data_IF_455765035666
#
_entry.id   IF_455765035666
#
_cell.length_a   1.000
_cell.length_b   1.000
_cell.length_c   1.000
_cell.angle_alpha   90.00
_cell.angle_beta   90.00
_cell.angle_gamma   90.00
#
_symmetry.space_group_name_H-M   'P 1'
#
loop_
_entity.id
_entity.type
_entity.pdbx_description
1 polymer ?
#
# COMPACT_ATOMS: atom_id res chain seq x y z
N UNK A 1 9.94 8.30 4.24
CA UNK A 1 10.11 8.68 5.17
C UNK A 1 9.28 10.26 4.99
N UNK A 2 9.29 10.68 3.39
CA UNK A 2 7.99 12.15 3.68
C UNK A 2 6.82 11.85 3.97
N UNK A 3 6.37 10.78 3.08
CA UNK A 3 4.55 10.21 3.41
C UNK A 3 4.61 9.79 4.77
N UNK A 4 5.43 9.22 5.41
CA UNK A 4 5.23 8.99 7.15
C UNK A 4 5.37 10.19 7.43
N UNK A 5 6.22 11.11 7.08
CA UNK A 5 6.15 12.58 8.35
C UNK A 5 5.01 13.23 7.99
N UNK A 6 4.45 13.52 7.09
CA UNK A 6 3.19 13.78 6.61
C UNK A 6 1.88 13.57 7.16
N UNK A 7 1.88 12.13 7.30
CA UNK A 7 0.69 11.41 8.06
C UNK A 7 0.87 11.97 9.53
N UNK A 8 1.95 11.66 10.23
CA UNK A 8 2.55 11.76 11.61
C UNK A 8 1.88 12.90 12.24
N UNK A 9 2.47 14.13 11.14
CA UNK A 9 1.99 15.34 11.63
C UNK A 9 0.85 15.40 11.49
N UNK A 10 -0.36 15.10 10.09
CA UNK A 10 -1.66 15.40 10.22
C UNK A 10 -2.54 14.28 11.61
N UNK A 11 -1.87 13.15 12.10
CA UNK A 11 -2.70 12.81 13.29
C UNK A 11 -2.49 12.98 14.27
N UNK A 12 -1.13 13.99 14.62
CA UNK A 12 -0.71 15.23 15.51
C UNK A 12 -2.07 16.00 15.59
N UNK A 13 -2.40 16.83 14.48
CA UNK A 13 -3.47 18.13 14.44
C UNK A 13 -5.01 17.12 14.74
N UNK A 14 -4.94 15.67 14.63
CA UNK A 14 -6.18 15.14 15.09
C UNK A 14 -6.16 14.70 16.25
N UNK A 15 -5.57 14.93 17.31
CA UNK A 15 -5.75 14.85 18.15
C UNK A 15 -4.67 13.63 18.72
N UNK A 16 -4.26 13.02 17.81
CA UNK A 16 -3.27 11.44 18.09
C UNK A 16 -2.13 11.84 18.33
N UNK A 17 -1.63 11.27 18.98
CA UNK A 17 0.11 11.54 19.91
C UNK A 17 0.69 9.82 19.57
N UNK A 18 1.11 9.80 17.77
CA UNK A 18 2.23 8.71 17.11
C UNK A 18 3.46 8.26 17.41
N UNK A 19 3.55 9.46 18.81
CA UNK A 19 5.09 9.09 19.11
C UNK A 19 5.11 7.78 20.29
N UNK A 20 4.45 7.45 20.57
CA UNK A 20 3.74 6.35 21.68
C UNK A 20 3.53 4.97 20.99
N UNK A 21 3.22 5.30 19.63
CA UNK A 21 3.08 4.07 18.88
C UNK A 21 3.79 3.37 18.42
N UNK A 22 4.56 1.87 18.45
CA UNK A 22 5.16 0.97 18.02
C UNK A 22 4.60 0.00 16.93
N UNK A 23 4.86 0.41 15.58
CA UNK A 23 4.15 -0.43 14.71
C UNK A 23 5.00 -1.68 14.34
N UNK A 24 6.08 -1.83 15.00
CA UNK A 24 6.37 -3.30 15.66
C UNK A 24 5.93 -4.21 16.74
N UNK A 25 5.21 -3.65 17.61
CA UNK A 25 5.07 -4.24 18.45
C UNK A 25 4.58 -5.62 18.33
N UNK A 26 3.41 -5.94 17.53
CA UNK A 26 3.17 -7.08 16.97
C UNK A 26 4.17 -8.02 15.68
N UNK A 27 5.97 -7.55 15.52
CA UNK A 27 6.33 -7.86 14.82
C UNK A 27 5.72 -7.28 13.29
N UNK A 28 6.54 -8.33 12.01
CA UNK A 28 6.18 -7.48 10.64
C UNK A 28 4.83 -8.10 10.35
N UNK A 29 4.21 -7.49 9.81
CA UNK A 29 2.99 -8.19 9.42
C UNK A 29 3.04 -9.03 8.25
N UNK A 30 2.05 -10.01 8.05
CA UNK A 30 2.26 -10.92 7.28
C UNK A 30 2.56 -10.39 5.57
N UNK A 31 1.79 -9.28 4.76
CA UNK A 31 2.22 -8.99 3.67
C UNK A 31 3.85 -8.41 3.55
N UNK A 32 4.44 -7.89 4.08
CA UNK A 32 5.79 -7.39 4.85
C UNK A 32 7.19 -9.01 4.85
N UNK A 33 6.04 -9.65 5.31
CA UNK A 33 7.31 -11.58 5.31
C UNK A 33 6.95 -11.58 3.98
N UNK A 34 5.80 -12.19 3.51
CA UNK A 34 5.60 -12.43 2.40
C UNK A 34 6.77 -11.64 1.06
N UNK A 35 7.12 -10.37 1.07
CA UNK A 35 7.34 -9.29 0.20
C UNK A 35 9.21 -9.49 0.85
N UNK A 36 9.63 -9.88 1.99
CA UNK A 36 10.91 -9.82 2.31
C UNK A 36 10.88 -11.10 1.85
N UNK A 37 10.90 -12.05 1.49
CA UNK A 37 10.71 -13.98 1.37
C UNK A 37 10.81 -13.84 -0.12
N UNK A 38 10.55 -13.00 -1.32
CA UNK A 38 10.56 -13.08 -2.36
C UNK A 38 12.02 -13.37 -2.73
N UNK A 39 12.12 -14.77 -3.90
CA UNK A 39 13.50 -14.98 -3.93
C UNK A 39 14.51 -14.08 -5.19
N UNK A 40 13.33 -13.51 -6.28
CA UNK A 40 13.89 -12.83 -7.55
C UNK A 40 13.41 -11.60 -7.11
N UNK A 41 14.19 -10.69 -8.10
CA UNK A 41 13.79 -9.22 -8.80
C UNK A 41 12.43 -8.86 -8.99
N UNK A 42 11.98 -10.16 -9.96
CA UNK A 42 11.11 -9.67 -11.07
C UNK A 42 9.50 -9.83 -9.74
N UNK A 43 9.71 -11.30 -9.11
CA UNK A 43 9.08 -11.14 -7.82
C UNK A 43 8.57 -9.91 -7.13
N UNK A 44 9.42 -9.62 -6.68
CA UNK A 44 9.65 -8.25 -5.89
C UNK A 44 9.21 -7.09 -6.94
N UNK A 45 9.58 -6.92 -7.98
CA UNK A 45 8.90 -5.74 -8.30
C UNK A 45 7.49 -5.99 -8.79
N UNK A 46 6.82 -7.47 -9.25
CA UNK A 46 5.88 -7.51 -9.42
C UNK A 46 4.97 -7.58 -8.10
N UNK A 47 4.95 -8.07 -6.91
CA UNK A 47 4.29 -8.10 -5.70
C UNK A 47 4.50 -6.52 -5.02
N UNK A 48 5.60 -5.51 -4.85
CA UNK A 48 5.81 -5.00 -4.07
C UNK A 48 5.36 -3.24 -5.42
N UNK A 49 6.59 -3.02 -6.24
CA UNK A 49 6.30 -1.53 -7.00
C UNK A 49 5.14 -2.46 -8.15
N UNK A 50 4.69 -3.09 -8.77
CA UNK A 50 3.39 -3.04 -9.25
C UNK A 50 2.29 -3.81 -8.85
N UNK A 51 1.84 -4.42 -8.31
CA UNK A 51 0.86 -4.85 -7.55
C UNK A 51 0.51 -4.14 -6.22
N UNK A 52 1.24 -3.87 -5.15
CA UNK A 52 0.77 -3.18 -4.07
C UNK A 52 0.31 -1.73 -3.94
N UNK A 53 1.22 -0.96 -5.15
CA UNK A 53 1.26 0.21 -5.31
C UNK A 53 -0.38 0.76 -6.50
N UNK A 54 -0.41 -0.42 -6.98
CA UNK A 54 -2.01 -0.53 -7.78
C UNK A 54 -2.64 -0.27 -6.47
N UNK A 55 -2.88 -1.25 -5.47
CA UNK A 55 -3.45 -1.58 -4.26
C UNK A 55 -3.58 -0.07 -3.74
N UNK A 56 -2.56 0.59 -3.25
CA UNK A 56 -2.44 1.52 -2.57
C UNK A 56 -3.45 2.55 -3.62
N UNK A 57 -3.15 2.71 -4.40
CA UNK A 57 -4.05 3.91 -5.80
C UNK A 57 -4.99 4.05 -5.45
N UNK A 58 -6.19 2.38 -5.45
CA UNK A 58 -7.79 2.08 -5.55
C UNK A 58 -7.92 2.42 -3.82
N UNK A 59 -7.04 1.63 -2.98
CA UNK A 59 -7.33 2.05 -1.46
C UNK A 59 -7.36 3.77 -0.81
N UNK A 60 -6.31 4.45 -1.58
CA UNK A 60 -5.82 5.91 -1.42
C UNK A 60 -7.09 7.16 -2.27
N UNK A 61 -7.98 6.61 -3.26
CA UNK A 61 -8.66 6.99 -3.80
C UNK A 61 -10.28 6.94 -2.92
N UNK A 62 -10.76 5.45 -2.63
CA UNK A 62 -11.74 4.94 -1.61
C UNK A 62 -11.42 5.99 -0.27
N UNK A 63 -10.59 6.24 0.19
CA UNK A 63 -10.03 6.81 1.72
C UNK A 63 -9.95 8.11 1.40
N UNK A 64 -9.71 9.50 0.25
CA UNK A 64 -10.07 10.06 -0.24
C UNK A 64 -11.27 10.38 -0.48
N UNK A 65 -12.19 9.59 -0.67
CA UNK A 65 -13.66 10.05 -0.96
C UNK A 65 -14.37 9.74 0.21
N UNK A 66 -13.80 9.01 1.32
CA UNK A 66 -14.23 8.95 2.66
C UNK A 66 -14.25 10.27 3.62
N UNK A 67 -12.61 10.48 3.07
CA UNK A 67 -12.32 11.96 4.35
C UNK A 67 -13.35 12.72 3.44
N UNK A 68 -13.46 13.20 2.21
CA UNK A 68 -14.28 14.55 1.51
C UNK A 68 -15.69 14.40 2.38
N UNK A 69 -16.32 12.90 2.50
CA UNK A 69 -17.53 12.84 2.79
C UNK A 69 -17.99 13.31 4.56
N UNK A 70 -16.66 12.81 5.13
CA UNK A 70 -16.44 13.30 6.53
C UNK A 70 -16.11 14.57 7.14
N UNK A 71 -16.11 15.32 5.95
CA UNK A 71 -15.68 16.85 6.11
C UNK A 71 -13.79 16.87 6.34
N UNK A 72 -13.07 16.21 6.08
CA UNK A 72 -11.83 15.85 6.88
C UNK A 72 -11.04 16.52 5.34
N UNK A 73 -11.46 17.74 4.63
CA UNK A 73 -10.35 18.28 3.50
C UNK A 73 -9.25 17.85 3.78
N UNK A 74 -8.73 18.76 5.03
CA UNK A 74 -7.08 18.30 5.50
C UNK A 74 -6.57 16.94 4.88
N UNK A 75 -7.23 16.12 5.31
CA UNK A 75 -6.42 14.84 4.75
C UNK A 75 -7.04 14.15 3.51
N UNK A 76 -8.21 14.29 2.97
CA UNK A 76 -8.40 14.32 1.84
C UNK A 76 -7.52 14.75 0.54
N UNK A 77 -6.86 16.32 0.94
CA UNK A 77 -5.81 17.24 0.31
C UNK A 77 -4.64 16.43 0.12
N UNK A 78 -3.99 16.01 1.38
CA UNK A 78 -2.71 15.63 1.27
C UNK A 78 -2.92 14.25 0.30
N UNK A 79 -3.96 13.29 0.52
CA UNK A 79 -3.53 12.17 -0.47
C UNK A 79 -3.75 12.51 -1.32
N UNK A 80 -4.55 13.11 -2.01
CA UNK A 80 -5.26 13.49 -3.32
C UNK A 80 -4.13 14.09 -4.04
N UNK A 81 -3.05 14.95 -3.59
CA UNK A 81 -2.42 15.79 -4.08
C UNK A 81 -0.74 15.91 -3.74
N UNK A 82 -0.88 14.65 -2.79
CA UNK A 82 0.92 14.21 -2.73
C UNK A 82 1.30 12.82 -2.60
N UNK A 83 0.01 12.21 -1.90
CA UNK A 83 0.29 10.39 -1.61
C UNK A 83 0.08 9.77 -2.84
N UNK A 84 -0.99 10.09 -3.16
CA UNK A 84 -1.60 9.11 -4.52
C UNK A 84 -0.69 9.44 -5.84
N UNK A 85 -0.48 10.91 -6.11
CA UNK A 85 0.70 11.11 -7.17
C UNK A 85 1.96 9.83 -6.90
N UNK A 86 2.27 10.01 -5.94
CA UNK A 86 3.58 9.49 -5.65
C UNK A 86 3.35 7.24 -6.25
N UNK A 87 2.13 7.32 -5.27
CA UNK A 87 1.76 5.75 -5.69
C UNK A 87 1.58 5.46 -7.01
N UNK A 88 0.88 6.63 -7.83
CA UNK A 88 0.59 5.99 -9.56
C UNK A 88 2.41 6.27 -9.97
N UNK A 89 3.15 6.90 -9.62
CA UNK A 89 4.56 7.08 -10.50
C UNK A 89 5.37 5.56 -10.02
N UNK A 90 4.99 4.97 -8.75
CA UNK A 90 5.72 3.76 -8.16
C UNK A 90 4.99 2.64 -8.94
N UNK A 91 3.63 2.26 -9.03
CA UNK A 91 3.28 1.46 -10.11
C UNK A 91 3.38 1.61 -11.65
N UNK A 92 3.50 2.63 -12.06
CA UNK A 92 3.70 2.67 -13.49
C UNK A 92 5.43 2.69 -12.98
N UNK A 93 6.72 2.76 -12.79
CA UNK A 93 7.86 2.10 -12.94
C UNK A 93 7.97 1.09 -12.68
N UNK A 94 6.51 0.04 -11.96
CA UNK A 94 7.03 -1.47 -11.57
C UNK A 94 7.13 -2.03 -12.98
N UNK A 95 5.61 -1.23 -13.48
CA UNK A 95 5.19 -2.06 -14.71
C UNK A 95 6.54 -1.77 -15.77
N UNK A 96 7.34 -0.45 -15.74
CA UNK A 96 8.10 -0.01 -16.63
C UNK A 96 8.85 -1.48 -16.28
N UNK A 97 8.99 -1.75 -14.92
CA UNK A 97 10.82 -2.72 -14.97
C UNK A 97 9.82 -4.37 -15.48
N UNK A 98 8.91 -4.64 -15.28
CA UNK A 98 8.31 -5.67 -14.90
C UNK A 98 8.34 -6.08 -16.58
N UNK A 99 8.40 -4.90 -17.68
CA UNK A 99 8.31 -4.98 -19.17
C UNK A 99 9.46 -4.88 -19.49
N UNK A 100 10.80 -5.34 -18.39
CA UNK A 100 12.49 -5.35 -18.89
C UNK A 100 12.85 -7.24 -18.48
N UNK A 101 12.59 -6.89 -17.03
CA UNK A 101 12.77 -8.10 -16.01
C UNK A 101 11.78 -9.33 -16.57
N UNK A 102 10.99 -9.08 -17.08
CA UNK A 102 10.04 -10.81 -17.03
C UNK A 102 10.14 -11.22 -18.72
N UNK A 103 11.68 -11.01 -19.11
CA UNK A 103 11.52 -11.45 -20.80
C UNK A 103 11.20 -13.12 -20.86
N UNK A 104 11.05 -13.76 -19.96
CA UNK A 104 10.52 -14.97 -20.30
C UNK A 104 9.63 -16.12 -19.40
N UNK A 105 9.00 -16.64 -20.38
CA UNK A 105 7.80 -17.31 -19.70
C UNK A 105 8.15 -17.87 -18.34
N UNK A 106 9.24 -18.12 -17.56
CA UNK A 106 9.67 -18.52 -16.65
C UNK A 106 9.48 -17.37 -15.37
N UNK A 107 9.79 -16.15 -15.97
CA UNK A 107 9.75 -14.68 -15.57
C UNK A 107 8.58 -14.20 -15.10
N UNK A 108 7.35 -14.26 -16.26
CA UNK A 108 6.03 -14.14 -16.55
C UNK A 108 5.47 -14.69 -15.43
N UNK A 109 5.64 -15.96 -15.23
CA UNK A 109 4.90 -16.30 -14.44
C UNK A 109 4.99 -16.77 -13.21
N UNK A 110 6.53 -16.14 -12.84
CA UNK A 110 6.87 -15.99 -11.39
C UNK A 110 6.50 -14.98 -10.73
N UNK A 111 6.30 -13.57 -11.93
CA UNK A 111 5.68 -12.75 -11.71
C UNK A 111 3.83 -12.63 -11.25
N UNK A 112 3.57 -13.42 -12.25
CA UNK A 112 2.35 -13.42 -12.04
C UNK A 112 1.76 -13.77 -10.56
N UNK A 113 2.23 -15.50 -10.27
CA UNK A 113 2.08 -15.84 -9.03
C UNK A 113 2.58 -15.03 -8.00
N UNK A 114 3.64 -13.84 -8.11
CA UNK A 114 3.81 -13.14 -7.11
C UNK A 114 2.75 -12.13 -6.65
N UNK A 115 2.36 -11.27 -7.99
CA UNK A 115 1.29 -10.79 -8.05
C UNK A 115 0.07 -10.94 -7.46
N UNK A 116 -0.68 -12.13 -7.98
CA UNK A 116 -1.71 -12.73 -7.34
C UNK A 116 -1.65 -13.64 -5.71
N UNK A 117 -0.84 -13.54 -5.27
CA UNK A 117 -0.45 -14.06 -4.15
C UNK A 117 -0.49 -12.29 -3.40
N UNK A 118 0.19 -11.26 -3.76
CA UNK A 118 0.33 -10.03 -3.23
C UNK A 118 -1.63 -9.65 -3.16
N UNK A 119 -2.22 -9.89 -3.80
CA UNK A 119 -3.81 -9.49 -4.14
C UNK A 119 -4.46 -10.15 -2.98
N UNK A 120 -4.21 -11.67 -2.93
CA UNK A 120 -5.01 -12.47 -2.14
C UNK A 120 -4.64 -12.07 -0.17
N UNK A 121 -3.19 -11.87 -0.23
CA UNK A 121 -3.53 -11.31 1.14
C UNK A 121 -3.83 -9.74 1.51
N UNK A 122 -3.87 -8.84 0.15
CA UNK A 122 -4.43 -7.54 0.80
C UNK A 122 -5.93 -7.93 1.16
N UNK A 123 -6.59 -8.68 0.52
CA UNK A 123 -7.92 -9.03 0.72
C UNK A 123 -8.27 -9.71 1.91
N UNK A 124 -7.29 -10.61 2.54
CA UNK A 124 -6.99 -11.38 3.53
C UNK A 124 -7.47 -10.39 4.75
N UNK A 125 -6.14 -9.35 4.75
CA UNK A 125 -5.77 -8.55 5.40
C UNK A 125 -7.10 -7.10 5.50
N UNK A 126 -7.39 -6.67 4.47
CA UNK A 126 -8.58 -5.96 4.60
C UNK A 126 -10.29 -7.04 4.86
N UNK A 127 -10.09 -7.83 4.21
CA UNK A 127 -11.63 -8.80 5.73
C UNK A 127 -11.28 -8.89 7.17
N UNK A 128 -9.72 -9.10 7.53
CA UNK A 128 -8.89 -9.02 8.91
C UNK A 128 -9.86 -8.04 9.40
N UNK A 129 -9.28 -6.32 8.83
CA UNK A 129 -9.05 -5.32 9.27
C UNK A 129 -10.85 -5.05 9.71
N UNK A 130 -11.49 -5.62 9.07
CA UNK A 130 -13.39 -5.37 8.61
C UNK A 130 -13.60 -6.09 10.07
N UNK A 131 -13.01 -7.06 9.51
CA UNK A 131 -13.59 -8.23 11.23
C UNK A 131 -13.58 -7.57 12.61
N UNK A 132 -12.49 -7.22 12.73
CA UNK A 132 -11.78 -7.23 13.97
C UNK A 132 -12.22 -5.90 14.29
N UNK A 133 -12.16 -4.85 14.11
CA UNK A 133 -11.84 -3.28 14.02
C UNK A 133 -12.91 -2.38 13.14
N UNK A 134 -14.07 -3.26 12.27
CA UNK A 134 -14.61 -2.28 11.61
C UNK A 134 -14.17 -1.62 10.35
N UNK A 135 -12.62 -1.56 10.61
CA UNK A 135 -12.16 -0.63 9.16
C UNK A 135 -12.35 -0.75 7.84
N UNK A 136 -13.48 -0.04 6.84
CA UNK A 136 -14.07 -0.10 5.76
C UNK A 136 -12.55 0.53 5.08
N UNK A 137 -12.22 1.67 5.54
CA UNK A 137 -11.43 2.74 4.43
C UNK A 137 -10.23 3.17 4.96
N UNK A 138 -9.21 2.11 5.44
CA UNK A 138 -7.94 2.00 5.38
C UNK A 138 -7.37 2.67 4.32
N UNK A 139 -6.01 3.85 4.77
CA UNK A 139 -5.74 4.08 3.00
C UNK A 139 -4.45 3.15 2.74
N UNK A 140 -4.16 2.78 1.60
CA UNK A 140 -3.04 2.10 1.13
C UNK A 140 -1.71 2.76 1.06
N UNK A 141 -0.81 2.23 1.70
CA UNK A 141 0.59 2.55 1.82
C UNK A 141 1.90 1.46 1.71
#
# INVERSE_FOLDING_TARGET
>A
AKHYRMIADRLGELGFDARGFDPLAQGWGPLFKYLDGLPTTVERVAAGQFTREAIAVVKNRQFIEFCDRAGDRLTATLYRDVIEPDERFHHQLGRSLLLKLAATPEAQEAARRASARTLALAEELQGAALRTAGIHHAPGC
#
